data_IF_502767369479
#
_entry.id   IF_502767369479
#
_cell.length_a   1.000
_cell.length_b   1.000
_cell.length_c   1.000
_cell.angle_alpha   90.00
_cell.angle_beta   90.00
_cell.angle_gamma   90.00
#
_symmetry.space_group_name_H-M   'P 1'
#
loop_
_entity.id
_entity.type
_entity.pdbx_description
1 polymer ?
#
# COMPACT_ATOMS: atom_id res chain seq x y z
N UNK A 1 -36.01 -18.73 3.65
CA UNK A 1 -35.38 -18.24 4.75
C UNK A 1 -34.22 -19.12 5.17
N UNK A 2 -33.59 -20.12 4.91
CA UNK A 2 -32.57 -20.54 5.21
C UNK A 2 -31.16 -19.87 4.85
N UNK A 3 -31.34 -19.43 3.38
CA UNK A 3 -30.20 -18.64 2.46
C UNK A 3 -30.04 -17.44 2.92
N UNK A 4 -31.22 -16.96 3.75
CA UNK A 4 -31.28 -15.40 4.28
C UNK A 4 -30.60 -15.27 5.42
N UNK A 5 -30.75 -16.15 6.30
CA UNK A 5 -29.87 -16.36 7.69
C UNK A 5 -28.13 -16.54 6.92
N UNK A 6 -27.91 -17.80 6.15
CA UNK A 6 -26.93 -17.62 5.64
C UNK A 6 -26.54 -16.78 5.55
N UNK A 7 -26.48 -16.17 4.39
CA UNK A 7 -26.04 -14.62 3.86
C UNK A 7 -25.90 -13.83 4.94
N UNK A 8 -26.36 -13.36 6.09
CA UNK A 8 -26.29 -12.29 7.36
C UNK A 8 -25.44 -13.24 7.75
N UNK A 9 -25.14 -14.16 8.67
CA UNK A 9 -24.20 -15.02 9.47
C UNK A 9 -22.97 -15.05 8.70
N UNK A 10 -22.74 -15.12 6.85
CA UNK A 10 -21.47 -14.75 6.03
C UNK A 10 -21.24 -13.20 6.25
N UNK A 11 -22.34 -12.67 5.95
CA UNK A 11 -21.45 -10.91 6.30
C UNK A 11 -21.34 -10.39 7.57
N UNK A 12 -21.81 -11.06 8.26
CA UNK A 12 -21.07 -10.98 9.99
C UNK A 12 -19.83 -11.59 10.13
N UNK A 13 -19.53 -12.79 9.45
CA UNK A 13 -18.13 -13.55 9.43
C UNK A 13 -17.52 -12.12 8.65
N UNK A 14 -17.83 -11.85 7.39
CA UNK A 14 -16.75 -11.00 6.67
C UNK A 14 -16.60 -9.80 7.59
N UNK A 15 -17.46 -8.81 8.28
CA UNK A 15 -17.29 -8.18 9.07
C UNK A 15 -16.33 -8.05 9.96
N UNK A 16 -16.17 -9.45 10.68
CA UNK A 16 -15.65 -10.06 11.73
C UNK A 16 -13.83 -9.99 11.50
N UNK A 17 -14.18 -10.57 9.75
CA UNK A 17 -12.64 -10.52 9.41
C UNK A 17 -12.17 -9.12 9.11
N UNK A 18 -12.85 -8.44 8.72
CA UNK A 18 -12.57 -6.55 8.69
C UNK A 18 -11.83 -6.07 9.94
N UNK A 19 -12.66 -6.11 10.56
CA UNK A 19 -12.18 -5.90 12.21
C UNK A 19 -10.96 -6.19 12.76
N UNK A 20 -11.00 -7.43 12.26
CA UNK A 20 -9.69 -7.98 12.96
C UNK A 20 -8.38 -7.23 12.01
N UNK A 21 -8.28 -8.08 10.97
CA UNK A 21 -7.26 -7.06 9.67
C UNK A 21 -7.31 -5.41 10.30
N UNK A 22 -8.36 -4.60 10.63
CA UNK A 22 -8.52 -3.35 11.17
C UNK A 22 -7.66 -3.10 12.17
N UNK A 23 -8.05 -3.82 13.10
CA UNK A 23 -6.90 -3.96 14.51
C UNK A 23 -5.78 -3.92 14.48
N UNK A 24 -5.41 -5.47 13.37
CA UNK A 24 -3.65 -5.35 13.27
C UNK A 24 -3.07 -4.07 12.08
N UNK A 25 -3.44 -3.31 11.59
CA UNK A 25 -3.37 -2.36 10.67
C UNK A 25 -3.41 -1.23 11.43
N UNK A 26 -3.99 -1.24 12.39
CA UNK A 26 -3.70 -0.01 13.91
C UNK A 26 -2.45 -0.31 14.14
N UNK A 27 -2.44 -1.61 14.88
CA UNK A 27 -0.99 -1.76 15.71
C UNK A 27 0.04 -1.36 14.14
N UNK A 28 -0.11 -1.83 13.52
CA UNK A 28 1.03 -1.91 12.60
C UNK A 28 1.39 0.32 12.50
N UNK A 29 0.37 0.94 12.44
CA UNK A 29 0.39 2.13 12.40
C UNK A 29 0.28 3.21 13.39
N UNK A 30 0.22 2.21 14.69
CA UNK A 30 0.41 2.72 16.16
C UNK A 30 2.22 2.94 15.86
N UNK A 31 2.87 1.67 16.10
CA UNK A 31 4.15 0.93 16.05
C UNK A 31 4.93 2.20 15.20
N UNK A 32 4.57 2.59 14.11
CA UNK A 32 5.25 4.25 13.30
C UNK A 32 5.00 5.41 13.92
N UNK A 33 3.71 5.61 14.99
CA UNK A 33 3.67 6.60 15.32
C UNK A 33 4.35 6.59 16.80
N UNK A 34 4.99 5.52 17.36
CA UNK A 34 5.80 5.67 18.45
C UNK A 34 7.22 5.66 18.07
N UNK A 35 7.76 5.89 17.72
CA UNK A 35 9.48 6.40 17.33
C UNK A 35 8.92 7.80 16.65
N UNK A 36 8.50 8.20 16.27
CA UNK A 36 7.92 9.52 15.71
C UNK A 36 7.78 11.03 16.65
N UNK A 37 7.20 10.54 17.83
CA UNK A 37 6.89 11.38 18.68
C UNK A 37 8.73 11.76 19.64
N UNK A 38 9.25 10.77 20.26
CA UNK A 38 10.19 10.75 20.72
C UNK A 38 11.29 11.54 19.92
N UNK A 39 11.11 11.03 18.21
CA UNK A 39 12.20 11.86 17.27
C UNK A 39 11.91 12.90 17.13
N UNK A 40 10.93 13.59 17.19
CA UNK A 40 10.10 15.14 16.89
C UNK A 40 10.40 16.20 18.01
N UNK A 41 10.65 15.22 19.85
CA UNK A 41 11.05 15.30 20.37
C UNK A 41 13.04 16.03 20.64
N UNK A 42 13.51 14.71 19.97
CA UNK A 42 15.25 15.03 19.72
C UNK A 42 15.52 15.94 18.75
N UNK A 43 14.88 15.92 18.00
CA UNK A 43 15.07 17.31 16.74
C UNK A 43 15.11 18.85 17.32
N UNK A 44 14.49 18.64 18.61
CA UNK A 44 14.74 20.40 19.14
C UNK A 44 15.66 20.41 20.34
N UNK A 45 16.68 19.67 20.21
CA UNK A 45 18.10 19.27 20.98
C UNK A 45 19.03 19.77 20.36
N UNK A 46 20.27 19.56 21.00
CA UNK A 46 21.42 20.64 20.26
C UNK A 46 22.30 19.32 19.42
N UNK A 47 21.98 18.16 19.72
CA UNK A 47 22.22 16.73 18.81
C UNK A 47 20.94 16.52 18.06
N UNK A 48 20.09 17.13 17.46
CA UNK A 48 18.98 16.13 16.46
C UNK A 48 19.10 14.58 15.58
N UNK A 49 18.84 13.75 15.75
CA UNK A 49 18.67 12.45 15.18
C UNK A 49 18.11 12.60 13.86
N UNK A 50 17.36 13.42 13.63
CA UNK A 50 16.85 13.87 12.23
C UNK A 50 16.52 15.32 12.48
N UNK A 51 16.31 15.77 11.43
CA UNK A 51 15.78 16.94 10.95
C UNK A 51 14.37 17.21 11.30
N UNK A 52 13.52 17.98 11.64
CA UNK A 52 12.14 18.03 11.51
C UNK A 52 11.05 17.58 10.20
N UNK A 53 11.95 17.98 9.55
CA UNK A 53 11.31 18.25 7.87
C UNK A 53 11.75 16.80 7.48
N UNK A 54 12.67 16.04 7.63
CA UNK A 54 12.85 14.81 7.31
C UNK A 54 11.89 13.65 8.26
N UNK A 55 11.34 14.05 9.40
CA UNK A 55 10.88 13.07 10.22
C UNK A 55 9.27 13.40 9.65
N UNK A 56 8.66 15.09 9.22
CA UNK A 56 7.80 15.45 8.73
C UNK A 56 7.87 14.61 7.52
N UNK A 57 8.64 14.17 6.82
CA UNK A 57 8.85 13.66 4.98
C UNK A 57 8.44 12.01 5.46
N UNK A 58 9.14 11.41 6.30
CA UNK A 58 8.88 10.19 6.45
C UNK A 58 7.75 10.07 7.20
N UNK A 59 6.99 10.40 7.92
CA UNK A 59 6.06 9.92 8.79
C UNK A 59 4.08 10.92 7.93
N UNK A 60 4.71 11.35 6.88
CA UNK A 60 3.55 12.68 6.14
C UNK A 60 2.43 11.67 5.96
N UNK A 61 1.62 12.32 6.82
CA UNK A 61 -0.38 11.43 6.43
C UNK A 61 -0.28 10.26 7.73
N UNK A 62 0.66 9.71 8.03
CA UNK A 62 0.58 8.74 8.62
C UNK A 62 -0.24 8.85 10.16
N UNK A 63 -0.57 9.60 11.00
CA UNK A 63 -0.98 10.40 11.71
C UNK A 63 -2.90 10.24 11.44
N UNK A 64 -2.68 10.87 11.12
CA UNK A 64 -3.98 11.72 9.61
C UNK A 64 -4.82 10.04 10.07
N UNK A 65 -3.87 8.96 9.27
CA UNK A 65 -4.12 7.41 8.15
C UNK A 65 -4.62 6.76 9.41
N UNK A 66 -3.79 6.83 11.04
CA UNK A 66 -4.44 6.21 12.28
C UNK A 66 -5.64 6.87 12.71
N UNK A 67 -6.01 8.32 12.58
CA UNK A 67 -7.27 8.45 13.39
C UNK A 67 -8.66 8.27 12.03
N UNK A 68 -7.79 8.45 10.99
CA UNK A 68 -9.51 8.05 9.98
C UNK A 68 -9.82 6.29 10.34
N UNK A 69 -8.66 5.79 10.50
CA UNK A 69 -8.61 4.07 10.98
C UNK A 69 -9.45 3.63 12.51
N UNK A 70 -9.07 4.49 13.18
CA UNK A 70 -9.25 4.41 14.72
C UNK A 70 -10.77 5.08 14.68
N UNK A 71 -10.89 5.44 14.07
CA UNK A 71 -12.84 5.71 13.82
C UNK A 71 -13.75 5.35 13.16
N UNK A 72 -13.12 4.81 12.35
CA UNK A 72 -13.80 3.33 11.57
C UNK A 72 -13.72 2.35 12.25
N UNK A 73 -12.69 1.66 13.28
CA UNK A 73 -12.11 0.64 14.02
C UNK A 73 -13.64 0.92 14.91
N UNK A 74 -13.40 2.06 16.10
CA UNK A 74 -14.37 2.40 17.07
C UNK A 74 -15.47 2.74 16.47
N UNK A 75 -16.35 2.71 15.64
CA UNK A 75 -17.36 3.03 14.47
C UNK A 75 -18.29 1.29 14.50
N UNK A 76 -17.11 0.57 14.05
CA UNK A 76 -17.13 -1.11 13.48
C UNK A 76 -17.46 -1.77 14.82
N UNK A 77 -16.52 -1.74 15.29
CA UNK A 77 -16.99 -2.30 16.71
C UNK A 77 -18.10 -2.96 17.23
N UNK A 78 -18.35 -2.01 17.95
CA UNK A 78 -19.74 -2.12 18.69
C UNK A 78 -21.15 -2.46 17.78
N UNK A 79 -20.83 -2.31 16.30
CA UNK A 79 -21.98 -2.90 15.56
C UNK A 79 -21.65 -4.04 15.16
N UNK A 80 -20.68 -5.04 15.31
CA UNK A 80 -20.49 -6.37 15.04
C UNK A 80 -20.61 -6.77 16.47
N UNK A 81 -20.34 -6.52 17.67
CA UNK A 81 -20.62 -6.78 18.76
C UNK A 81 -21.86 -7.36 19.18
N UNK A 82 -23.13 -6.15 18.76
CA UNK A 82 -24.31 -6.01 18.67
C UNK A 82 -24.85 -6.07 17.39
N UNK A 83 -24.46 -7.21 17.16
CA UNK A 83 -24.96 -7.89 15.63
C UNK A 83 -26.41 -8.01 15.84
N UNK A 84 -27.07 -7.00 14.74
CA UNK A 84 -28.39 -7.27 14.07
C UNK A 84 -28.77 -7.54 12.61
N UNK A 85 -29.74 -7.83 12.19
CA UNK A 85 -30.39 -7.66 10.82
C UNK A 85 -30.73 -6.72 10.23
N UNK A 86 -30.59 -5.52 10.98
CA UNK A 86 -30.90 -4.13 10.48
C UNK A 86 -29.68 -3.20 10.70
N UNK A 87 -28.42 -4.16 11.09
CA UNK A 87 -27.27 -3.20 11.09
C UNK A 87 -26.94 -2.90 10.08
N UNK A 88 -26.51 -1.60 10.26
CA UNK A 88 -25.65 -0.10 9.19
C UNK A 88 -23.91 0.00 9.27
N UNK A 89 -23.43 -0.56 8.75
CA UNK A 89 -22.47 -0.19 8.44
C UNK A 89 -21.90 0.74 7.02
N UNK A 90 -22.47 0.87 6.58
CA UNK A 90 -22.45 1.42 4.82
C UNK A 90 -21.65 2.62 4.93
N UNK A 91 -22.38 3.00 6.13
CA UNK A 91 -22.09 4.99 6.49
C UNK A 91 -20.39 5.00 6.66
N UNK A 92 -19.95 4.24 7.23
CA UNK A 92 -18.45 3.75 7.86
C UNK A 92 -17.79 3.97 6.43
N UNK A 93 -17.87 2.73 5.61
CA UNK A 93 -16.84 2.99 4.44
C UNK A 93 -17.57 3.86 3.79
N UNK A 94 -18.53 4.52 3.18
CA UNK A 94 -18.38 5.72 2.72
C UNK A 94 -17.60 6.98 3.33
N UNK A 95 -17.20 6.81 4.80
CA UNK A 95 -16.80 7.35 5.66
C UNK A 95 -15.24 7.43 4.84
N UNK A 96 -14.88 6.50 5.16
CA UNK A 96 -13.44 5.73 4.51
C UNK A 96 -13.31 6.39 3.01
N UNK A 97 -14.29 5.74 2.23
CA UNK A 97 -14.22 6.41 0.87
C UNK A 97 -13.80 7.60 1.15
N UNK A 98 -14.79 8.67 1.39
CA UNK A 98 -14.48 10.19 1.52
C UNK A 98 -12.84 10.60 2.02
N UNK A 99 -12.27 9.56 2.84
CA UNK A 99 -10.87 10.31 2.96
C UNK A 99 -9.92 10.07 2.56
N UNK A 100 -10.03 9.30 1.09
CA UNK A 100 -8.88 8.58 -0.06
C UNK A 100 -7.91 9.88 -0.22
N UNK A 101 -8.58 10.68 -0.38
CA UNK A 101 -7.79 11.59 -0.67
C UNK A 101 -6.56 11.74 0.10
N UNK A 102 -6.55 11.72 1.48
CA UNK A 102 -5.48 11.31 2.72
C UNK A 102 -4.56 10.33 2.18
N UNK A 103 -4.95 8.86 1.66
CA UNK A 103 -4.27 8.16 0.75
C UNK A 103 -3.38 8.62 -0.37
N UNK A 104 -4.39 9.41 -1.24
CA UNK A 104 -3.57 10.14 -2.35
C UNK A 104 -2.18 10.81 -1.95
N UNK A 105 -2.44 11.61 -0.92
CA UNK A 105 -0.89 12.41 -0.65
C UNK A 105 -0.12 12.12 0.31
N UNK A 106 -0.47 10.43 1.06
CA UNK A 106 0.49 9.81 1.43
C UNK A 106 1.26 9.12 -0.14
N UNK A 107 0.33 8.39 -0.62
CA UNK A 107 1.42 7.57 -1.86
C UNK A 107 2.02 8.61 -2.36
N UNK A 108 1.32 10.13 -2.52
CA UNK A 108 2.65 10.79 -3.82
C UNK A 108 3.70 11.22 -2.98
N UNK A 109 4.22 11.03 -1.70
CA UNK A 109 4.99 11.44 -0.98
C UNK A 109 6.04 10.08 -0.56
N UNK A 110 5.43 8.73 -1.25
CA UNK A 110 5.84 7.66 -0.14
C UNK A 110 7.22 7.28 -0.87
N UNK A 111 7.47 7.08 -2.06
CA UNK A 111 8.87 7.41 -2.49
C UNK A 111 10.03 8.59 -1.75
N UNK A 112 9.50 9.22 -2.06
CA UNK A 112 10.40 10.42 -1.09
C UNK A 112 10.60 9.69 0.63
N UNK A 113 9.56 9.40 1.14
CA UNK A 113 9.52 9.26 2.58
C UNK A 113 10.58 7.82 2.76
N UNK A 114 10.80 6.87 1.52
CA UNK A 114 11.07 5.82 1.50
C UNK A 114 12.53 6.30 1.62
N UNK A 115 13.04 7.00 0.77
CA UNK A 115 14.21 7.36 -0.03
C UNK A 115 15.05 8.24 1.38
N UNK A 116 14.02 9.01 2.20
CA UNK A 116 14.84 9.47 3.11
C UNK A 116 14.88 8.69 4.08
N UNK A 117 14.28 7.66 4.83
CA UNK A 117 14.19 7.07 5.46
C UNK A 117 15.22 6.43 5.28
N UNK A 118 15.76 6.00 3.83
CA UNK A 118 17.05 5.33 3.86
C UNK A 118 18.30 6.34 4.10
N UNK A 119 18.37 7.04 3.67
CA UNK A 119 19.39 7.98 3.51
C UNK A 119 19.51 8.14 5.04
N UNK A 120 18.52 8.22 6.23
CA UNK A 120 18.73 8.78 7.29
C UNK A 120 19.49 7.91 8.20
N UNK A 121 18.66 6.06 7.88
CA UNK A 121 19.37 4.87 8.28
C UNK A 121 20.78 5.15 8.00
N UNK A 122 21.34 5.22 6.79
CA UNK A 122 22.72 5.11 6.36
C UNK A 122 24.01 6.09 7.01
N UNK A 123 23.00 7.41 7.90
CA UNK A 123 23.85 9.08 8.16
C UNK A 123 23.20 8.59 9.81
N UNK A 124 23.00 8.42 10.22
CA UNK A 124 22.95 7.79 11.43
C UNK A 124 22.11 6.59 12.44
N UNK A 125 23.16 5.92 12.74
CA UNK A 125 23.10 4.48 13.39
C UNK A 125 22.04 4.16 14.61
N UNK A 126 21.64 5.27 15.48
CA UNK A 126 20.36 5.52 16.46
C UNK A 126 18.97 5.53 15.53
N UNK A 127 19.41 6.49 14.39
CA UNK A 127 18.15 5.76 13.85
C UNK A 127 17.86 4.71 12.87
N UNK A 128 18.96 4.18 12.71
CA UNK A 128 18.77 2.92 12.14
C UNK A 128 18.47 1.73 12.61
N UNK A 129 19.07 1.72 14.12
CA UNK A 129 18.44 0.93 15.21
C UNK A 129 16.79 1.28 15.69
N UNK A 130 16.49 2.10 15.62
CA UNK A 130 15.10 2.54 15.59
C UNK A 130 14.52 1.99 14.38
N UNK A 131 14.61 2.06 13.45
CA UNK A 131 14.13 1.80 12.19
C UNK A 131 13.96 0.24 12.07
N UNK A 132 15.16 -0.44 12.39
CA UNK A 132 15.05 -2.00 12.67
C UNK A 132 14.16 -2.59 13.94
N UNK A 133 13.77 -1.85 14.77
CA UNK A 133 13.49 -2.13 16.30
C UNK A 133 12.19 -1.86 16.66
N UNK A 134 11.62 -1.52 15.35
CA UNK A 134 9.97 -0.84 15.73
C UNK A 134 8.99 -2.33 15.79
N UNK A 135 8.41 -2.42 17.10
CA UNK A 135 7.75 -3.72 17.68
C UNK A 135 6.22 -3.14 17.27
N UNK A 136 6.00 -3.71 16.36
CA UNK A 136 4.41 -4.11 16.74
C UNK A 136 3.42 -4.71 17.32
N UNK A 137 2.47 -4.47 18.38
CA UNK A 137 2.00 -4.83 19.05
C UNK A 137 0.94 -6.41 18.50
N UNK A 138 1.35 -7.49 18.55
CA UNK A 138 0.35 -8.43 18.54
C UNK A 138 -1.17 -8.60 18.99
N UNK A 139 -1.82 -9.30 19.29
CA UNK A 139 -2.48 -9.12 19.95
C UNK A 139 -1.91 -10.54 20.74
N UNK A 140 -2.43 -10.94 22.10
CA UNK A 140 -2.31 -11.80 22.92
C UNK A 140 -2.29 -13.36 22.53
N UNK A 141 -1.13 -13.71 22.28
CA UNK A 141 -0.45 -15.37 22.40
C UNK A 141 0.56 -15.11 20.98
N UNK A 142 1.05 -14.79 20.72
CA UNK A 142 2.00 -15.21 19.49
C UNK A 142 3.51 -14.82 20.39
N UNK A 143 3.94 -15.35 20.71
CA UNK A 143 5.74 -15.33 20.85
C UNK A 143 6.73 -14.63 20.15
N UNK A 144 5.78 -14.05 18.67
CA UNK A 144 7.03 -13.94 17.66
C UNK A 144 6.13 -11.89 17.30
N UNK A 145 7.54 -10.87 17.99
CA UNK A 145 7.32 -9.91 17.48
C UNK A 145 8.35 -9.86 16.42
N UNK A 146 7.61 -10.10 15.01
CA UNK A 146 7.98 -9.54 14.29
C UNK A 146 8.84 -8.39 14.13
N UNK A 147 9.78 -8.44 13.70
CA UNK A 147 10.64 -7.38 13.63
C UNK A 147 10.22 -6.67 11.97
N UNK A 148 9.42 -5.75 12.41
CA UNK A 148 9.19 -5.07 10.76
C UNK A 148 10.29 -3.76 10.93
N UNK A 149 10.69 -3.93 9.91
CA UNK A 149 11.82 -2.58 8.93
C UNK A 149 10.82 -1.52 8.95
N UNK A 150 10.78 -0.19 8.80
CA UNK A 150 10.92 1.23 9.03
C UNK A 150 9.82 0.96 7.57
N UNK A 151 10.80 0.44 6.85
CA UNK A 151 9.55 0.25 5.14
C UNK A 151 8.68 0.08 5.10
N UNK A 152 8.89 -1.90 5.56
CA UNK A 152 8.21 -2.74 5.53
C UNK A 152 6.66 -2.21 5.94
N UNK A 153 6.89 -1.33 7.43
CA UNK A 153 5.86 -0.88 8.09
C UNK A 153 5.08 0.39 7.31
N UNK A 154 5.79 1.26 6.08
CA UNK A 154 5.61 2.60 5.61
C UNK A 154 5.17 1.92 4.20
N UNK A 155 4.86 0.53 3.59
CA UNK A 155 4.24 0.26 2.57
C UNK A 155 2.61 -0.61 3.32
N UNK A 156 2.89 -0.87 4.67
CA UNK A 156 1.40 -0.99 4.89
C UNK A 156 0.02 -0.37 4.48
N UNK A 157 0.28 1.09 4.24
CA UNK A 157 -0.84 2.04 3.58
C UNK A 157 -1.28 1.72 2.55
N UNK A 158 -0.16 1.67 1.74
CA UNK A 158 -0.51 1.13 0.03
C UNK A 158 -1.05 -0.91 0.08
N UNK A 159 -0.68 -1.32 0.62
CA UNK A 159 -1.50 -2.74 0.62
C UNK A 159 -2.89 -2.34 1.25
N UNK A 160 -3.11 -1.82 2.42
CA UNK A 160 -4.03 -1.73 3.04
C UNK A 160 -5.28 -0.88 1.96
N UNK A 161 -4.92 -0.06 1.51
CA UNK A 161 -6.02 0.71 0.41
C UNK A 161 -6.34 -0.04 -1.12
N UNK A 162 -5.49 -1.09 -1.38
CA UNK A 162 -5.52 -2.21 -2.08
C UNK A 162 -6.27 -2.87 -2.07
N UNK A 163 -6.08 -3.65 -0.70
CA UNK A 163 -7.06 -4.86 -0.49
C UNK A 163 -8.21 -3.91 0.50
N UNK A 164 -8.94 -3.28 1.07
CA UNK A 164 -10.21 -2.60 1.26
C UNK A 164 -10.62 -2.56 0.00
N UNK A 165 -10.74 -2.81 -1.08
CA UNK A 165 -11.59 -2.37 -2.50
C UNK A 165 -12.22 -4.06 -2.58
N UNK A 166 -11.16 -5.05 -2.59
CA UNK A 166 -11.83 -6.64 -2.46
C UNK A 166 -12.44 -6.85 -1.16
N UNK A 167 -12.07 -6.22 0.12
CA UNK A 167 -13.38 -6.79 1.25
C UNK A 167 -14.50 -5.98 1.19
N UNK A 168 -14.14 -4.50 0.19
CA UNK A 168 -15.50 -3.75 -0.05
C UNK A 168 -16.60 -4.76 -0.96
N UNK A 169 -16.24 -5.17 -1.51
CA UNK A 169 -16.93 -6.45 -3.04
C UNK A 169 -17.33 -7.15 -2.31
N UNK A 170 -16.45 -7.95 -1.90
CA UNK A 170 -16.85 -9.11 -0.70
C UNK A 170 -18.03 -8.97 -0.06
N UNK A 171 -18.01 -7.84 0.94
CA UNK A 171 -19.24 -7.00 1.69
C UNK A 171 -20.65 -7.12 1.04
N UNK A 172 -20.39 -6.17 -0.35
CA UNK A 172 -21.65 -5.96 -1.15
C UNK A 172 -22.52 -7.51 -1.96
N UNK A 173 -21.28 -8.03 -2.22
CA UNK A 173 -21.98 -9.51 -2.70
C UNK A 173 -22.83 -9.94 -1.07
N UNK A 174 -22.91 -10.28 -0.05
CA UNK A 174 -23.21 -10.55 0.74
C UNK A 174 -23.97 -9.33 1.57
N UNK A 175 -24.55 -8.32 0.74
CA UNK A 175 -25.30 -7.45 1.18
C UNK A 175 -26.42 -7.68 0.20
N UNK A 176 -27.80 -7.94 0.67
CA UNK A 176 -29.21 -7.71 -0.05
C UNK A 176 -29.39 -6.46 -0.92
N UNK A 177 -29.71 -6.42 -2.38
CA UNK A 177 -30.10 -5.20 -2.88
C UNK A 177 -31.05 -4.34 -1.96
N UNK A 178 -32.06 -5.20 -1.24
CA UNK A 178 -33.11 -4.58 -0.09
C UNK A 178 -32.70 -4.10 1.07
N UNK A 179 -31.37 -4.47 1.31
CA UNK A 179 -30.70 -3.34 2.27
C UNK A 179 -30.12 -2.20 2.22
N UNK A 180 -30.74 -1.22 3.57
CA UNK A 180 -30.43 0.33 3.71
C UNK A 180 -28.72 0.34 3.18
N UNK A 181 -27.96 -0.64 3.53
CA UNK A 181 -26.01 -0.37 3.42
C UNK A 181 -26.16 -0.75 1.79
N UNK A 182 -26.98 -1.51 1.01
CA UNK A 182 -26.43 -1.80 -0.40
C UNK A 182 -26.10 -0.85 -1.24
N UNK A 183 -26.72 0.52 -1.54
CA UNK A 183 -26.39 1.96 -2.24
C UNK A 183 -25.16 2.54 -1.75
N UNK A 184 -25.40 2.30 -0.55
CA UNK A 184 -24.21 2.94 0.46
C UNK A 184 -22.65 2.25 -0.06
N UNK A 185 -22.18 0.96 0.07
CA UNK A 185 -21.60 0.19 0.27
C UNK A 185 -21.17 0.18 -1.92
N UNK A 186 -21.97 -0.12 -2.60
CA UNK A 186 -21.85 0.53 -3.71
C UNK A 186 -21.40 1.32 -4.14
N UNK A 187 -21.33 2.34 -3.66
CA UNK A 187 -21.03 4.06 -3.82
C UNK A 187 -19.71 4.05 -3.02
N UNK A 188 -19.46 3.57 -2.07
CA UNK A 188 -18.12 3.32 -1.28
C UNK A 188 -17.16 2.34 -2.24
N UNK A 189 -17.82 1.56 -2.88
CA UNK A 189 -16.44 0.37 -3.79
C UNK A 189 -16.48 1.25 -4.68
N UNK A 190 -17.23 1.83 -5.55
CA UNK A 190 -16.79 2.62 -6.59
C UNK A 190 -16.36 3.76 -6.35
N UNK A 191 -16.30 4.53 -5.65
CA UNK A 191 -15.41 5.73 -5.29
C UNK A 191 -14.02 4.94 -4.94
N UNK A 192 -13.99 3.96 -4.26
CA UNK A 192 -12.12 3.28 -3.90
C UNK A 192 -11.57 2.23 -5.48
N UNK A 193 -12.42 1.93 -6.24
CA UNK A 193 -12.14 1.43 -7.66
C UNK A 193 -11.77 2.61 -8.35
N UNK A 194 -12.69 3.66 -8.43
CA UNK A 194 -11.99 5.10 -9.49
C UNK A 194 -10.66 5.99 -8.52
N UNK A 195 -10.61 5.42 -7.44
CA UNK A 195 -9.28 5.84 -6.41
C UNK A 195 -8.31 4.99 -6.98
N UNK A 196 -8.53 3.65 -6.83
CA UNK A 196 -7.44 2.47 -7.46
C UNK A 196 -6.71 2.63 -8.50
N UNK A 197 -7.75 2.82 -9.80
CA UNK A 197 -7.63 3.24 -11.19
C UNK A 197 -6.88 4.54 -11.49
N UNK A 198 -6.81 5.71 -10.66
CA UNK A 198 -6.25 6.76 -10.80
C UNK A 198 -4.88 6.75 -10.40
N UNK A 199 -4.39 6.02 -9.07
CA UNK A 199 -3.16 5.47 -8.80
C UNK A 199 -2.92 4.74 -9.51
N UNK A 200 -3.28 4.06 -10.39
CA UNK A 200 -2.12 3.03 -11.46
C UNK A 200 -2.09 3.45 -12.90
N UNK A 201 -3.38 4.65 -13.33
CA UNK A 201 -2.63 5.20 -14.54
C UNK A 201 -1.66 6.18 -14.17
N UNK A 202 -1.39 6.85 -12.97
CA UNK A 202 -0.56 7.81 -12.48
C UNK A 202 0.83 7.20 -12.30
N UNK A 203 0.64 6.11 -11.46
CA UNK A 203 1.91 5.14 -11.64
C UNK A 203 2.63 4.74 -12.88
N UNK A 204 1.65 3.90 -13.88
CA UNK A 204 1.91 4.16 -14.96
C UNK A 204 2.63 5.40 -16.12
N UNK A 205 1.79 6.59 -15.68
CA UNK A 205 2.57 7.78 -16.24
C UNK A 205 3.70 8.49 -16.07
N UNK A 206 4.06 8.05 -14.75
CA UNK A 206 5.53 8.13 -14.03
C UNK A 206 6.35 7.24 -14.43
N UNK A 207 6.22 6.43 -14.59
CA UNK A 207 7.26 5.19 -15.82
C UNK A 207 7.48 5.59 -16.84
N UNK A 208 6.12 6.13 -17.57
CA UNK A 208 6.32 6.76 -18.87
C UNK A 208 7.61 7.64 -19.03
N UNK A 209 8.96 7.48 -19.22
CA UNK A 209 9.87 8.42 -19.59
C UNK A 209 9.32 8.25 -20.80
N UNK A 210 9.50 10.02 -21.08
CA UNK A 210 9.33 10.08 -22.95
C UNK A 210 10.45 10.00 -23.53
N UNK A 211 10.66 8.89 -24.34
CA UNK A 211 11.47 8.48 -25.17
C UNK A 211 11.17 9.37 -26.43
N UNK A 212 12.00 10.10 -27.03
CA UNK A 212 11.64 11.41 -27.84
C UNK A 212 11.74 10.82 -29.44
N UNK A 213 10.33 10.06 -29.47
CA UNK A 213 9.88 10.38 -30.62
C UNK A 213 8.43 9.55 -30.77
N UNK A 214 7.27 11.06 -30.08
CA UNK A 214 5.98 10.43 -30.81
C UNK A 214 5.01 9.34 -30.36
N UNK A 215 5.39 8.23 -29.51
CA UNK A 215 4.14 7.53 -28.90
C UNK A 215 4.45 7.13 -27.33
N UNK A 216 3.29 7.36 -26.91
CA UNK A 216 2.95 7.23 -25.09
C UNK A 216 3.49 5.78 -24.85
N UNK A 217 5.10 5.49 -25.09
CA UNK A 217 5.57 3.43 -24.95
C UNK A 217 6.00 3.85 -23.22
N UNK A 218 5.09 2.73 -22.68
CA UNK A 218 5.03 2.17 -21.40
C UNK A 218 5.48 1.26 -21.64
N UNK A 219 6.87 1.12 -20.33
CA UNK A 219 7.51 -0.23 -20.01
C UNK A 219 6.78 -1.10 -18.99
N UNK A 220 6.12 -2.09 -19.11
CA UNK A 220 4.78 -3.01 -18.63
C UNK A 220 5.91 -3.71 -17.72
N UNK A 221 7.01 -4.48 -18.33
CA UNK A 221 7.76 -5.32 -17.84
C UNK A 221 9.05 -5.30 -18.53
N UNK A 222 10.41 -5.94 -17.39
CA UNK A 222 11.60 -6.72 -18.20
C UNK A 222 11.91 -8.12 -17.51
N UNK A 223 13.03 -8.63 -17.77
CA UNK A 223 13.23 -10.13 -18.00
C UNK A 223 14.44 -10.27 -18.72
N UNK A 224 15.55 -11.11 -18.13
CA UNK A 224 15.82 -12.09 -18.97
C UNK A 224 15.59 -13.48 -19.44
N UNK A 225 15.81 -13.94 -20.51
CA UNK A 225 15.20 -15.05 -20.68
C UNK A 225 16.28 -15.30 -21.50
N UNK A 226 16.43 -17.04 -21.93
CA UNK A 226 17.36 -17.92 -22.72
C UNK A 226 16.16 -17.77 -23.85
N UNK A 227 16.92 -17.48 -24.87
CA UNK A 227 16.42 -17.28 -26.42
C UNK A 227 17.16 -18.64 -27.12
N UNK A 228 17.06 -20.07 -27.55
CA UNK A 228 17.66 -20.69 -28.49
C UNK A 228 17.78 -20.72 -29.76
N UNK A 229 18.47 -20.24 -30.22
CA UNK A 229 18.76 -19.65 -31.52
C UNK A 229 19.65 -21.17 -32.40
N UNK A 230 19.42 -21.44 -33.62
CA UNK A 230 20.36 -22.32 -33.98
C UNK A 230 21.14 -23.55 -33.12
N UNK A 231 20.23 -23.88 -32.16
CA UNK A 231 21.12 -24.63 -30.96
C UNK A 231 21.56 -24.47 -29.78
N UNK A 232 21.92 -23.49 -30.25
CA UNK A 232 22.44 -22.26 -28.91
C UNK A 232 21.63 -21.31 -28.03
N UNK A 233 22.38 -21.44 -26.72
CA UNK A 233 21.04 -21.04 -25.69
C UNK A 233 22.08 -19.82 -25.56
N UNK A 234 21.32 -18.65 -25.74
CA UNK A 234 21.77 -16.77 -25.78
C UNK A 234 20.84 -16.47 -24.78
N UNK A 235 21.60 -15.72 -23.39
CA UNK A 235 21.02 -15.01 -22.79
C UNK A 235 20.65 -13.89 -23.29
N UNK A 236 19.04 -12.72 -23.16
CA UNK A 236 18.40 -11.78 -23.66
C UNK A 236 17.93 -11.28 -22.60
N UNK A 237 17.80 -9.76 -22.76
CA UNK A 237 16.88 -9.21 -21.72
C UNK A 237 15.89 -8.63 -23.38
N UNK A 238 14.64 -8.93 -22.36
CA UNK A 238 13.41 -8.81 -23.15
C UNK A 238 12.65 -7.26 -22.04
N UNK A 239 12.17 -6.69 -22.82
CA UNK A 239 11.15 -5.64 -22.93
C UNK A 239 9.75 -5.37 -23.28
N UNK A 240 8.66 -5.70 -22.18
CA UNK A 240 7.88 -5.92 -22.68
C UNK A 240 6.98 -4.17 -22.66
N UNK A 241 6.48 -3.39 -23.57
CA UNK A 241 6.40 -2.15 -23.72
C UNK A 241 4.52 -2.67 -24.28
N UNK A 242 3.24 -1.21 -23.77
CA UNK A 242 2.33 -1.51 -24.44
C UNK A 242 2.24 -1.74 -25.48
N UNK A 243 3.02 -1.49 -26.84
CA UNK A 243 3.07 -1.30 -28.12
C UNK A 243 3.71 -2.31 -28.58
N UNK A 244 4.74 -2.90 -27.94
CA UNK A 244 6.01 -3.29 -27.98
C UNK A 244 6.55 -4.58 -27.76
N UNK A 245 7.53 -5.50 -27.96
CA UNK A 245 8.21 -6.80 -27.29
C UNK A 245 10.06 -6.17 -27.84
N UNK A 246 10.38 -5.53 -27.22
CA UNK A 246 11.99 -5.57 -27.43
C UNK A 246 12.81 -6.69 -26.87
N UNK A 247 13.42 -7.95 -27.94
CA UNK A 247 14.67 -8.04 -27.76
C UNK A 247 16.01 -7.35 -27.34
N UNK A 248 16.77 -7.16 -26.63
CA UNK A 248 18.31 -7.04 -26.54
C UNK A 248 19.41 -8.05 -25.84
N UNK A 249 20.03 -7.78 -26.34
CA UNK A 249 21.96 -8.11 -25.77
C UNK A 249 22.17 -7.04 -25.21
N UNK A 250 22.26 -7.52 -23.98
CA UNK A 250 23.25 -6.56 -22.69
C UNK A 250 24.74 -6.97 -23.35
N UNK A 251 25.53 -5.62 -24.07
CA UNK A 251 26.87 -5.43 -24.03
C UNK A 251 27.79 -5.50 -22.65
N UNK A 252 28.23 -6.42 -22.36
CA UNK A 252 29.44 -6.28 -21.56
C UNK A 252 30.37 -5.13 -21.83
N UNK A 253 30.68 -4.14 -20.93
CA UNK A 253 31.03 -2.69 -21.21
C UNK A 253 32.15 -2.91 -19.97
N UNK A 254 33.52 -2.81 -19.92
CA UNK A 254 34.25 -2.68 -19.07
C UNK A 254 34.46 -1.18 -18.57
N UNK A 255 34.16 -0.71 -17.44
CA UNK A 255 34.06 0.42 -17.05
C UNK A 255 33.48 1.71 -17.54
N UNK A 256 32.10 2.16 -17.12
CA UNK A 256 31.05 3.17 -17.23
C UNK A 256 29.84 2.28 -16.59
N UNK A 257 28.71 3.50 -15.64
CA UNK A 257 27.78 3.39 -15.53
C UNK A 257 26.49 3.14 -16.25
N UNK A 258 26.81 2.97 -17.46
CA UNK A 258 25.44 2.93 -18.20
C UNK A 258 25.43 1.79 -19.03
N UNK A 259 24.00 0.68 -19.08
CA UNK A 259 24.19 -0.65 -19.20
C UNK A 259 23.73 -0.31 -20.58
N UNK A 260 24.99 -0.77 -21.60
CA UNK A 260 24.42 -0.83 -23.21
C UNK A 260 23.96 -1.83 -23.73
N UNK A 261 22.86 -1.76 -24.37
CA UNK A 261 21.97 -2.85 -25.08
C UNK A 261 22.16 -3.04 -26.61
N UNK A 262 22.19 -3.89 -27.19
CA UNK A 262 22.00 -4.28 -28.59
C UNK A 262 20.54 -4.73 -29.35
N UNK A 263 19.80 -4.08 -29.91
CA UNK A 263 18.53 -4.94 -29.80
C UNK A 263 18.71 -5.73 -31.16
N UNK A 264 18.02 -6.69 -30.91
CA UNK A 264 17.91 -7.92 -31.96
C UNK A 264 16.92 -8.11 -32.34
N UNK A 265 15.51 -8.12 -31.93
CA UNK A 265 14.16 -7.83 -32.85
C UNK A 265 13.32 -6.75 -31.77
N UNK A 266 12.36 -6.63 -32.49
CA UNK A 266 11.07 -5.57 -31.69
C UNK A 266 10.12 -5.85 -32.04
#
# INVERSE_FOLDING_TARGET
>A
ECDLEKGLETRKWVLSGILSTEESYLSHLEALLLPMKPLKAAATTSQPVLTVAQIETIFFKVPELYEIHKEFYDGLLPRVQQWSHHQRVGDLFQKLASQLGVYRAFLDNYELAVETAEKCCQANTQFAEISENLKVRSPKDCKETAKNSLEALLYKPVDRVTRSTLVLHDLLKHTPTSHPDHPLLQDALRISQNFLSSINEETSRRQSTTVKKGENRQLLKDSFMVELVEGARKLRHVFLFTDLLLCAKLKKQIGGKNQQYDCKWY
#
